data_IF_393594384395
#
_entry.id   IF_393594384395
#
_cell.length_a   1.000
_cell.length_b   1.000
_cell.length_c   1.000
_cell.angle_alpha   90.00
_cell.angle_beta   90.00
_cell.angle_gamma   90.00
#
_symmetry.space_group_name_H-M   'P 1'
#
loop_
_entity.id
_entity.type
_entity.pdbx_description
1 polymer ?
#
# COMPACT_ATOMS: atom_id res chain seq x y z
N UNK A 1 15.74 -45.37 13.34
CA UNK A 1 16.05 -44.07 12.87
C UNK A 1 14.83 -43.25 12.23
N UNK A 2 13.89 -43.16 12.36
CA UNK A 2 12.98 -42.45 11.55
C UNK A 2 13.39 -40.88 11.36
N UNK A 3 13.50 -40.18 10.23
CA UNK A 3 13.43 -38.66 10.10
C UNK A 3 12.18 -38.79 9.81
N UNK A 4 11.18 -37.99 10.71
CA UNK A 4 10.09 -37.81 10.70
C UNK A 4 9.97 -36.39 9.83
N UNK A 5 9.52 -36.39 8.37
CA UNK A 5 9.76 -35.22 7.62
C UNK A 5 8.28 -34.60 7.52
N UNK A 6 7.96 -33.19 8.72
CA UNK A 6 6.77 -32.85 9.05
C UNK A 6 6.58 -32.07 7.89
N UNK A 7 5.45 -32.27 7.55
CA UNK A 7 4.84 -31.71 6.02
C UNK A 7 5.11 -30.16 6.29
N UNK A 8 4.82 -29.78 4.97
CA UNK A 8 5.00 -28.13 5.14
C UNK A 8 3.06 -27.53 5.75
N UNK A 9 2.18 -28.57 5.21
CA UNK A 9 1.32 -28.29 5.80
C UNK A 9 0.79 -28.10 7.49
N UNK A 10 1.99 -29.19 7.85
CA UNK A 10 1.37 -29.18 9.42
C UNK A 10 2.25 -28.15 10.02
N UNK A 11 3.44 -27.70 9.51
CA UNK A 11 4.04 -26.26 10.03
C UNK A 11 2.77 -25.17 9.57
N UNK A 12 2.06 -25.27 8.85
CA UNK A 12 1.06 -24.10 8.30
C UNK A 12 0.07 -24.45 9.23
N UNK A 13 -0.22 -25.49 10.00
CA UNK A 13 -1.53 -25.47 11.17
C UNK A 13 -1.04 -25.27 12.19
N UNK A 14 0.29 -25.41 12.81
CA UNK A 14 0.84 -25.21 14.21
C UNK A 14 0.95 -23.58 14.54
N UNK A 15 0.84 -22.70 13.74
CA UNK A 15 0.70 -21.08 13.62
C UNK A 15 -0.21 -20.72 13.06
N UNK A 16 -1.70 -21.21 13.45
CA UNK A 16 -2.80 -20.73 13.31
C UNK A 16 -3.29 -19.81 14.69
N UNK A 17 -2.72 -18.57 14.67
CA UNK A 17 -3.08 -17.57 16.14
C UNK A 17 -4.83 -18.45 15.93
N UNK A 18 -4.88 -17.99 17.44
CA UNK A 18 -6.98 -18.45 17.72
C UNK A 18 -6.95 -16.53 17.45
N UNK A 19 -7.48 -16.59 16.20
CA UNK A 19 -7.77 -14.96 16.16
C UNK A 19 -9.12 -15.22 16.36
N UNK A 20 -9.52 -15.08 17.43
CA UNK A 20 -10.78 -14.58 17.84
C UNK A 20 -10.86 -13.29 17.73
N UNK A 21 -11.46 -12.88 16.35
CA UNK A 21 -12.05 -11.62 15.91
C UNK A 21 -12.49 -11.07 16.96
N UNK A 22 -12.32 -9.95 17.66
CA UNK A 22 -13.12 -8.79 18.13
C UNK A 22 -13.50 -8.20 17.06
N UNK A 23 -14.96 -8.14 16.28
CA UNK A 23 -15.21 -7.24 15.68
C UNK A 23 -14.75 -5.99 16.32
N UNK A 24 -14.58 -4.93 15.45
CA UNK A 24 -14.94 -3.59 15.87
C UNK A 24 -16.48 -3.17 15.79
N UNK A 25 -17.31 -3.08 16.66
CA UNK A 25 -18.79 -3.06 16.40
C UNK A 25 -18.60 -1.96 14.79
N UNK A 26 -19.96 -2.93 14.04
CA UNK A 26 -20.23 -2.36 13.35
C UNK A 26 -20.25 -0.86 12.43
N UNK A 27 -18.67 -0.22 13.01
CA UNK A 27 -19.17 1.31 12.07
C UNK A 27 -18.75 0.99 10.86
N UNK A 28 -20.17 1.80 10.49
CA UNK A 28 -20.60 1.84 9.30
C UNK A 28 -19.42 2.10 8.32
N UNK A 29 -19.35 0.96 7.21
CA UNK A 29 -18.11 1.26 6.11
C UNK A 29 -18.04 2.76 6.27
N UNK A 30 -16.73 3.26 6.11
CA UNK A 30 -16.61 4.78 5.89
C UNK A 30 -17.28 5.71 4.30
N UNK A 31 -17.53 6.46 4.33
CA UNK A 31 -18.73 6.56 2.57
C UNK A 31 -18.13 6.86 1.72
N UNK A 32 -18.16 6.40 0.44
CA UNK A 32 -17.19 6.84 -0.53
C UNK A 32 -17.19 8.47 -0.96
N UNK A 33 -15.70 8.53 -0.88
CA UNK A 33 -14.95 10.03 -1.07
C UNK A 33 -14.78 10.27 -2.76
N UNK A 34 -15.51 11.37 -3.48
CA UNK A 34 -15.64 11.58 -5.03
C UNK A 34 -15.29 13.04 -5.40
N UNK A 35 -14.86 13.99 -4.40
CA UNK A 35 -15.06 15.29 -4.29
C UNK A 35 -13.54 16.14 -3.30
N UNK A 36 -13.13 16.76 -4.00
CA UNK A 36 -12.18 17.41 -3.38
C UNK A 36 -12.50 18.57 -2.13
N UNK A 37 -13.78 19.01 -1.77
CA UNK A 37 -14.73 19.01 -0.50
C UNK A 37 -14.75 18.12 0.47
N UNK A 38 -15.20 17.03 0.15
CA UNK A 38 -15.11 15.33 1.24
C UNK A 38 -13.52 15.47 1.04
N UNK A 39 -12.35 15.55 0.31
CA UNK A 39 -11.01 15.17 0.89
C UNK A 39 -10.79 15.78 2.18
N UNK A 40 -11.05 17.56 1.90
CA UNK A 40 -10.74 18.69 2.92
C UNK A 40 -11.44 18.45 4.56
N UNK A 41 -12.85 17.51 4.39
CA UNK A 41 -13.68 17.26 5.61
C UNK A 41 -13.27 16.28 6.45
N UNK A 42 -12.53 15.26 5.48
CA UNK A 42 -12.02 13.92 6.15
C UNK A 42 -10.55 13.90 6.63
N UNK A 43 -9.57 14.91 6.12
CA UNK A 43 -8.43 15.34 6.21
C UNK A 43 -8.39 16.00 7.60
N UNK A 44 -9.38 17.39 7.45
CA UNK A 44 -9.74 17.80 8.94
C UNK A 44 -10.38 17.40 9.86
N UNK A 45 -10.41 15.82 9.74
CA UNK A 45 -11.84 15.53 10.62
C UNK A 45 -11.20 14.37 11.55
N UNK A 46 -11.63 13.07 11.88
CA UNK A 46 -11.30 12.21 12.86
C UNK A 46 -10.94 11.06 12.07
N UNK A 47 -11.19 11.06 10.64
CA UNK A 47 -10.89 9.84 9.95
C UNK A 47 -9.76 9.66 9.83
N UNK A 48 -8.88 8.36 10.21
CA UNK A 48 -8.29 7.90 9.55
C UNK A 48 -7.52 7.32 8.41
N UNK A 49 -6.12 7.40 7.96
CA UNK A 49 -6.24 7.96 6.49
C UNK A 49 -4.81 6.81 6.41
N UNK A 50 -4.63 5.82 5.81
CA UNK A 50 -3.48 5.12 5.42
C UNK A 50 -3.40 5.18 4.06
N UNK A 51 -2.09 6.38 3.67
CA UNK A 51 -1.37 6.41 1.91
C UNK A 51 -0.66 4.91 2.34
N UNK A 52 -0.97 4.27 1.01
CA UNK A 52 -0.27 3.14 0.73
C UNK A 52 0.02 3.27 -0.67
N UNK A 53 1.08 2.74 -1.04
CA UNK A 53 1.50 2.89 -2.55
C UNK A 53 2.91 1.21 -2.54
N UNK A 54 2.54 1.03 -3.80
CA UNK A 54 3.36 -0.57 -4.11
C UNK A 54 4.73 -0.02 -5.30
N UNK A 55 5.43 -0.76 -5.31
CA UNK A 55 6.25 -1.07 -6.34
C UNK A 55 6.46 -2.40 -7.10
N UNK A 56 6.91 -2.61 -8.28
CA UNK A 56 6.66 -3.84 -8.61
C UNK A 56 8.03 -4.53 -9.72
N UNK A 57 8.20 -5.71 -9.51
CA UNK A 57 8.48 -6.15 -10.70
C UNK A 57 8.40 -7.39 -11.36
N UNK A 58 8.62 -7.88 -12.59
CA UNK A 58 7.86 -8.86 -13.55
C UNK A 58 8.76 -10.11 -13.26
N UNK A 59 7.77 -10.95 -13.08
CA UNK A 59 8.13 -12.50 -13.31
C UNK A 59 8.07 -13.08 -14.34
N UNK A 60 8.88 -12.56 -15.76
CA UNK A 60 8.39 -13.21 -16.79
C UNK A 60 8.61 -12.30 -18.02
N UNK A 61 7.99 -11.86 -19.25
CA UNK A 61 7.92 -11.13 -20.33
C UNK A 61 6.77 -9.91 -19.41
N UNK A 62 7.41 -8.86 -20.02
CA UNK A 62 6.28 -7.49 -19.83
C UNK A 62 4.80 -7.50 -19.60
N UNK A 63 4.94 -8.05 -21.46
CA UNK A 63 3.56 -8.20 -21.91
C UNK A 63 2.27 -8.99 -21.56
N UNK A 64 3.00 -10.15 -20.36
CA UNK A 64 2.23 -11.33 -20.20
C UNK A 64 1.20 -10.90 -19.10
N UNK A 65 0.02 -10.87 -19.20
CA UNK A 65 -1.18 -10.59 -18.04
C UNK A 65 -0.59 -11.44 -16.63
N UNK A 66 -0.85 -10.97 -15.67
CA UNK A 66 -0.77 -11.44 -14.31
C UNK A 66 1.25 -11.83 -13.89
N UNK A 67 1.92 -11.41 -14.59
CA UNK A 67 3.40 -11.38 -14.70
C UNK A 67 4.21 -10.06 -13.24
N UNK A 68 3.00 -8.85 -12.86
CA UNK A 68 3.80 -8.41 -12.21
C UNK A 68 3.46 -8.78 -10.50
N UNK A 69 4.52 -8.31 -10.10
CA UNK A 69 4.28 -8.90 -8.62
C UNK A 69 5.04 -8.19 -7.85
N UNK A 70 4.49 -8.38 -6.72
CA UNK A 70 4.95 -6.76 -5.22
C UNK A 70 6.23 -6.85 -4.96
N UNK A 71 6.82 -5.88 -5.38
CA UNK A 71 8.44 -5.70 -4.89
C UNK A 71 8.56 -4.98 -3.93
N UNK A 72 7.61 -4.02 -3.52
CA UNK A 72 7.62 -3.07 -2.56
C UNK A 72 6.67 -2.85 -1.53
N UNK A 73 6.09 -2.89 -0.79
CA UNK A 73 4.56 -1.90 -0.53
C UNK A 73 5.28 -1.36 0.80
N UNK A 74 4.90 0.39 0.94
CA UNK A 74 4.87 1.48 2.00
C UNK A 74 3.32 1.95 2.35
N UNK A 75 3.39 2.28 3.33
CA UNK A 75 1.96 2.84 3.98
C UNK A 75 2.36 3.60 4.95
N UNK A 76 1.72 4.62 5.02
CA UNK A 76 1.75 6.22 6.04
C UNK A 76 0.33 6.52 6.69
N UNK A 77 0.60 6.23 8.01
CA UNK A 77 -0.65 7.35 8.60
C UNK A 77 -1.14 9.10 8.57
N UNK A 78 -2.18 9.40 7.72
CA UNK A 78 -1.78 10.80 7.59
C UNK A 78 -1.44 11.32 9.11
N UNK A 79 -1.06 11.98 9.03
CA UNK A 79 -0.51 13.36 10.07
C UNK A 79 0.21 12.14 11.63
N UNK A 80 0.48 11.50 11.64
CA UNK A 80 1.02 10.23 12.87
C UNK A 80 2.43 9.53 12.14
N UNK A 81 3.37 9.47 12.96
CA UNK A 81 4.38 8.64 12.86
C UNK A 81 4.62 7.29 12.40
N UNK A 82 3.41 6.90 12.74
CA UNK A 82 2.63 5.60 12.21
C UNK A 82 3.48 5.22 10.77
N UNK A 83 4.14 4.51 9.90
CA UNK A 83 4.33 3.92 9.22
C UNK A 83 5.13 2.43 8.24
N UNK A 84 4.77 1.88 7.43
CA UNK A 84 5.78 0.71 7.17
C UNK A 84 6.50 1.19 5.73
N UNK A 85 7.87 0.54 5.49
CA UNK A 85 8.29 0.32 4.32
C UNK A 85 9.09 -1.53 4.12
N UNK A 86 8.20 -2.13 3.48
CA UNK A 86 8.37 -3.34 3.43
C UNK A 86 9.36 -3.56 1.69
N UNK A 87 9.76 -4.22 1.34
CA UNK A 87 10.43 -4.92 0.15
C UNK A 87 10.32 -6.46 0.16
N UNK A 88 10.31 -6.82 -1.15
CA UNK A 88 10.14 -8.49 -0.83
C UNK A 88 11.43 -8.79 -2.22
N UNK A 89 11.61 -10.05 -1.58
CA UNK A 89 12.75 -10.44 -2.79
C UNK A 89 12.48 -12.06 -2.81
N UNK A 90 12.41 -12.08 -4.53
CA UNK A 90 12.46 -13.51 -5.05
C UNK A 90 13.53 -13.03 -5.92
N UNK A 91 14.03 -15.12 -6.15
CA UNK A 91 14.66 -15.77 -7.00
C UNK A 91 14.02 -15.18 -8.70
N UNK A 92 13.18 -14.86 -9.02
CA UNK A 92 12.24 -14.67 -9.97
C UNK A 92 12.91 -13.48 -10.68
N UNK A 93 12.96 -12.59 -9.76
CA UNK A 93 13.50 -11.23 -9.95
C UNK A 93 14.34 -11.01 -10.71
N UNK A 94 15.01 -10.28 -11.32
CA UNK A 94 15.53 -10.01 -12.36
C UNK A 94 17.15 -9.93 -12.04
N UNK A 95 18.55 -10.69 -11.99
CA UNK A 95 19.63 -10.22 -11.64
C UNK A 95 20.17 -8.58 -10.93
N UNK A 96 19.54 -7.80 -12.26
CA UNK A 96 19.99 -6.75 -12.10
C UNK A 96 19.20 -6.14 -10.86
N UNK A 97 17.35 -6.43 -10.43
CA UNK A 97 17.03 -6.31 -9.50
C UNK A 97 17.36 -6.56 -8.18
N UNK A 98 17.67 -7.68 -7.97
CA UNK A 98 17.97 -8.88 -6.92
C UNK A 98 19.35 -8.23 -6.52
N UNK A 99 20.41 -7.67 -7.14
CA UNK A 99 21.02 -6.75 -6.62
C UNK A 99 21.29 -5.15 -6.62
N UNK A 100 20.14 -5.02 -7.12
CA UNK A 100 19.53 -3.43 -6.61
C UNK A 100 19.12 -3.40 -5.17
N UNK A 101 18.04 -4.22 -4.77
CA UNK A 101 17.51 -4.53 -3.47
C UNK A 101 18.58 -4.53 -2.71
N UNK A 102 19.39 -5.69 -2.29
CA UNK A 102 21.12 -6.26 -2.08
C UNK A 102 21.41 -5.19 -1.13
N UNK A 103 21.82 -4.27 -2.54
CA UNK A 103 22.45 -3.43 -2.51
C UNK A 103 21.67 -1.98 -1.70
N UNK A 104 20.61 -1.39 -2.05
CA UNK A 104 19.98 -0.63 -1.18
C UNK A 104 19.43 -1.30 0.37
N UNK A 105 19.32 -2.04 0.38
CA UNK A 105 18.97 -2.90 2.43
C UNK A 105 20.47 -3.26 2.76
N UNK A 106 21.87 -3.20 2.54
CA UNK A 106 22.60 -3.61 2.78
C UNK A 106 22.63 -5.09 3.27
N UNK A 107 22.05 -6.11 2.46
CA UNK A 107 21.81 -7.44 2.86
C UNK A 107 22.53 -8.54 2.16
N UNK A 108 23.07 -9.63 2.85
CA UNK A 108 23.23 -10.70 2.06
C UNK A 108 22.22 -11.19 1.51
N UNK A 109 22.51 -12.25 0.50
CA UNK A 109 21.33 -12.72 -0.26
C UNK A 109 20.51 -13.73 0.91
N UNK A 110 20.93 -14.80 1.64
CA UNK A 110 20.94 -15.17 2.62
C UNK A 110 19.46 -14.50 3.77
N UNK A 111 19.61 -13.15 3.86
CA UNK A 111 18.75 -12.57 4.45
C UNK A 111 17.75 -12.16 3.65
N UNK A 112 17.98 -11.58 2.45
CA UNK A 112 16.73 -11.58 1.55
C UNK A 112 16.28 -12.61 1.41
N UNK A 113 16.29 -13.83 1.07
CA UNK A 113 15.28 -14.81 1.29
C UNK A 113 14.34 -15.09 1.79
N UNK A 114 14.55 -14.45 3.50
CA UNK A 114 13.22 -13.98 4.33
C UNK A 114 12.39 -13.01 4.26
N UNK A 115 12.70 -12.21 3.26
CA UNK A 115 11.37 -11.23 2.77
C UNK A 115 10.32 -11.73 1.84
N UNK A 116 9.83 -12.39 2.28
CA UNK A 116 9.18 -13.05 1.22
C UNK A 116 7.88 -12.18 0.95
N UNK A 117 6.85 -12.38 0.16
CA UNK A 117 5.47 -11.95 0.26
C UNK A 117 4.51 -12.44 1.70
N UNK A 118 4.70 -13.85 1.92
CA UNK A 118 4.07 -13.78 2.89
C UNK A 118 4.21 -13.04 4.31
N UNK A 119 5.74 -12.87 4.29
CA UNK A 119 6.66 -12.46 5.67
C UNK A 119 6.09 -11.20 5.63
N UNK A 120 5.84 -10.40 4.09
CA UNK A 120 5.63 -9.06 4.09
C UNK A 120 4.01 -8.80 4.76
N UNK A 121 2.93 -9.53 3.51
CA UNK A 121 1.77 -9.52 4.11
C UNK A 121 1.44 -9.57 5.14
N UNK A 122 1.92 -10.54 5.80
CA UNK A 122 1.62 -10.47 7.26
C UNK A 122 1.87 -9.35 8.35
N UNK A 123 3.25 -8.91 8.32
CA UNK A 123 3.47 -7.69 8.88
C UNK A 123 2.47 -6.61 8.14
N UNK A 124 2.22 -6.14 7.05
CA UNK A 124 0.88 -5.36 6.61
C UNK A 124 -0.54 -5.45 7.32
N UNK A 125 -0.84 -6.62 7.17
CA UNK A 125 -2.10 -7.03 8.06
C UNK A 125 -2.23 -6.64 9.20
N UNK A 126 -1.24 -6.94 10.23
CA UNK A 126 -0.73 -6.98 11.83
C UNK A 126 -0.96 -4.98 11.88
N UNK A 127 -0.61 -4.33 10.87
CA UNK A 127 0.19 -3.11 10.74
C UNK A 127 -1.60 -2.56 11.06
N UNK A 128 -2.40 -2.71 9.76
CA UNK A 128 -3.58 -2.39 9.04
C UNK A 128 -4.48 -2.94 10.49
N UNK A 129 -4.54 -4.07 10.80
CA UNK A 129 -5.53 -4.20 12.29
C UNK A 129 -5.40 -3.68 13.24
N UNK A 130 -3.80 -3.04 13.73
CA UNK A 130 -3.70 -1.85 14.72
C UNK A 130 -4.13 -0.78 14.64
N UNK A 131 -4.20 -0.22 13.61
CA UNK A 131 -4.55 1.24 12.72
C UNK A 131 -5.52 1.56 12.34
N UNK A 132 -6.57 0.16 12.13
CA UNK A 132 -8.15 0.29 11.78
C UNK A 132 -8.01 1.34 11.09
N UNK A 133 -7.39 1.52 10.09
CA UNK A 133 -7.63 3.13 8.68
C UNK A 133 -9.31 2.95 8.35
N UNK A 134 -9.60 3.90 8.06
CA UNK A 134 -11.35 4.83 7.58
C UNK A 134 -11.05 4.41 6.14
N UNK A 135 -9.98 4.96 5.84
CA UNK A 135 -9.68 4.89 4.41
C UNK A 135 -8.41 4.59 3.55
N UNK A 136 -8.19 3.99 2.64
CA UNK A 136 -6.79 3.62 2.14
C UNK A 136 -6.68 5.00 0.91
N UNK A 137 -5.23 5.07 0.95
CA UNK A 137 -5.41 6.75 0.24
C UNK A 137 -4.12 5.91 -0.95
N UNK A 138 -4.78 6.15 -1.91
CA UNK A 138 -3.72 6.18 -3.18
C UNK A 138 -3.87 7.24 -3.83
N UNK A 139 -2.32 7.37 -4.62
CA UNK A 139 -2.45 8.47 -6.01
C UNK A 139 -2.86 7.75 -6.86
N UNK A 140 -2.84 6.35 -7.98
CA UNK A 140 -4.06 5.59 -8.20
C UNK A 140 -3.90 3.63 -7.96
N UNK A 141 -5.01 3.14 -7.25
CA UNK A 141 -4.66 2.43 -6.77
C UNK A 141 -5.13 1.37 -7.82
N UNK A 142 -4.98 1.17 -8.95
CA UNK A 142 -6.03 0.23 -9.52
C UNK A 142 -4.81 -1.01 -10.05
N UNK A 143 -3.40 -0.80 -9.76
CA UNK A 143 -2.65 -1.56 -10.34
C UNK A 143 -1.86 -2.08 -8.94
N UNK A 144 -1.91 -1.55 -7.80
CA UNK A 144 -1.36 -1.70 -6.77
C UNK A 144 -2.41 -2.41 -5.99
N UNK A 145 -4.29 -2.54 -5.89
CA UNK A 145 -5.50 -3.28 -5.42
C UNK A 145 -5.00 -4.99 -6.39
N UNK A 146 -4.82 -4.97 -7.69
CA UNK A 146 -5.03 -6.14 -8.60
C UNK A 146 -3.96 -6.15 -8.31
N UNK A 147 -2.56 -6.05 -7.76
CA UNK A 147 -1.59 -7.07 -7.46
C UNK A 147 -1.38 -7.71 -6.26
N UNK A 148 -2.13 -6.68 -5.16
CA UNK A 148 -1.77 -7.07 -3.92
C UNK A 148 -3.38 -8.31 -3.77
N UNK A 149 -4.21 -8.31 -4.69
CA UNK A 149 -5.20 -9.50 -4.84
C UNK A 149 -4.61 -10.40 -5.22
N UNK A 150 -3.96 -10.77 -6.35
CA UNK A 150 -3.43 -11.48 -7.34
C UNK A 150 -2.57 -12.24 -6.33
N UNK A 151 -1.36 -11.81 -5.31
CA UNK A 151 -0.37 -12.10 -4.27
C UNK A 151 -1.17 -12.93 -3.47
N UNK A 152 -2.61 -12.35 -2.39
CA UNK A 152 -3.70 -13.30 -1.99
C UNK A 152 -3.80 -14.07 -2.35
N UNK A 153 -3.98 -14.16 -3.54
CA UNK A 153 -4.89 -15.71 -4.71
C UNK A 153 -3.73 -16.47 -4.57
N UNK A 154 -2.63 -16.20 -5.08
CA UNK A 154 -1.19 -16.92 -5.14
C UNK A 154 -0.55 -17.66 -3.35
N UNK A 155 -1.10 -16.62 -2.22
CA UNK A 155 -0.80 -17.35 -1.30
C UNK A 155 -2.37 -18.06 -0.68
N UNK A 156 -3.28 -18.35 -1.44
CA UNK A 156 -4.68 -18.50 -1.09
C UNK A 156 -4.99 -18.17 0.52
N UNK A 157 -4.98 -16.59 0.11
CA UNK A 157 -5.75 -16.13 1.36
C UNK A 157 -6.89 -16.18 1.30
N UNK A 158 -7.65 -16.39 2.30
CA UNK A 158 -8.82 -16.13 2.45
C UNK A 158 -9.68 -14.70 2.36
N UNK A 159 -10.86 -14.61 1.75
CA UNK A 159 -10.93 -13.46 1.37
C UNK A 159 -11.66 -12.33 2.59
N UNK A 160 -11.67 -12.73 3.64
CA UNK A 160 -11.97 -12.44 4.96
C UNK A 160 -10.64 -12.01 5.67
N UNK A 161 -9.62 -12.80 5.42
CA UNK A 161 -8.19 -12.38 5.92
C UNK A 161 -7.74 -10.74 5.19
N UNK A 162 -7.97 -10.83 3.76
CA UNK A 162 -7.46 -9.54 3.41
C UNK A 162 -8.30 -7.97 3.92
N UNK A 163 -7.72 -8.00 4.67
CA UNK A 163 -7.82 -6.42 5.75
C UNK A 163 -8.13 -5.23 4.84
N UNK A 164 -7.41 -5.04 3.52
CA UNK A 164 -7.43 -3.93 2.85
C UNK A 164 -8.78 -3.93 1.56
N UNK A 165 -9.23 -5.44 1.17
CA UNK A 165 -10.35 -5.19 0.81
C UNK A 165 -11.98 -4.31 1.67
N UNK A 166 -11.67 -4.08 3.02
CA UNK A 166 -12.75 -3.74 3.86
C UNK A 166 -12.78 -2.39 4.15
N UNK A 167 -11.68 -1.64 3.90
CA UNK A 167 -11.26 -0.44 3.81
C UNK A 167 -11.98 0.76 2.91
N UNK A 168 -12.36 1.88 2.92
CA UNK A 168 -12.98 2.60 1.91
C UNK A 168 -11.55 2.78 0.92
N UNK A 169 -11.49 3.08 -0.68
CA UNK A 169 -10.37 3.18 -0.87
C UNK A 169 -11.05 4.48 -1.45
N UNK A 170 -9.95 5.68 -1.43
CA UNK A 170 -9.61 6.80 -1.77
C UNK A 170 -8.77 7.02 -2.66
N UNK A 171 -8.82 7.07 -4.02
CA UNK A 171 -8.22 7.76 -5.61
C UNK A 171 -7.81 9.27 -5.71
N UNK A 172 -7.00 9.74 -5.47
CA UNK A 172 -6.68 10.97 -5.56
C UNK A 172 -6.43 11.49 -6.74
N UNK A 173 -6.17 10.94 -7.50
CA UNK A 173 -5.38 11.27 -8.91
C UNK A 173 -7.13 11.41 -9.84
N UNK A 174 -8.12 10.01 -9.43
CA UNK A 174 -8.73 10.12 -9.83
C UNK A 174 -10.25 11.24 -9.38
N UNK A 175 -9.86 11.61 -8.19
CA UNK A 175 -10.60 13.04 -7.65
C UNK A 175 -9.88 14.14 -8.03
N UNK A 176 -8.95 14.57 -8.25
CA UNK A 176 -8.07 15.63 -8.35
C UNK A 176 -9.22 15.51 -9.94
N UNK A 177 -8.92 14.67 -10.62
CA UNK A 177 -8.77 14.86 -12.39
C UNK A 177 -10.49 15.18 -12.60
N UNK A 178 -11.25 14.41 -11.77
CA UNK A 178 -12.83 14.97 -12.13
C UNK A 178 -12.93 16.44 -11.61
N UNK A 179 -12.27 17.06 -10.29
CA UNK A 179 -13.09 18.12 -9.87
C UNK A 179 -12.02 19.45 -10.76
N UNK A 180 -10.66 19.51 -11.09
CA UNK A 180 -9.76 20.37 -11.24
C UNK A 180 -9.54 20.23 -12.61
N UNK A 181 -9.71 19.33 -13.24
CA UNK A 181 -9.09 19.25 -14.61
C UNK A 181 -9.92 18.38 -15.50
N UNK A 182 -11.90 18.60 -15.26
CA UNK A 182 -12.50 18.25 -15.66
C UNK A 182 -12.89 16.92 -16.92
N UNK A 183 -12.46 16.04 -16.20
CA UNK A 183 -12.06 14.60 -16.65
C UNK A 183 -10.89 14.60 -17.90
N UNK A 184 -10.35 15.63 -18.34
CA UNK A 184 -8.82 15.05 -18.81
C UNK A 184 -8.03 13.91 -18.44
N UNK A 185 -7.38 13.24 -18.96
CA UNK A 185 -6.43 11.96 -18.94
C UNK A 185 -5.97 12.67 -17.32
N UNK A 186 -5.78 11.60 -16.81
CA UNK A 186 -4.96 11.88 -15.18
C UNK A 186 -3.70 12.61 -15.35
N UNK A 187 -3.57 13.02 -14.51
CA UNK A 187 -2.32 13.91 -13.66
C UNK A 187 -1.79 12.53 -12.93
N UNK A 188 0.30 12.88 -13.36
CA UNK A 188 0.92 11.73 -12.61
C UNK A 188 1.17 11.97 -11.19
N UNK A 189 1.77 11.36 -10.17
CA UNK A 189 2.04 12.37 -8.71
C UNK A 189 3.42 13.25 -8.65
N UNK A 190 4.19 13.09 -9.72
CA UNK A 190 5.24 13.55 -10.25
C UNK A 190 4.87 15.45 -10.45
N UNK A 191 3.55 15.17 -11.43
CA UNK A 191 3.50 16.24 -12.03
C UNK A 191 2.22 16.92 -11.51
N UNK A 192 1.61 16.32 -9.96
CA UNK A 192 1.27 17.21 -9.13
C UNK A 192 2.06 17.67 -8.28
N UNK A 193 3.18 17.03 -8.31
CA UNK A 193 4.24 17.74 -6.86
C UNK A 193 5.02 18.93 -7.53
N UNK A 194 4.64 18.93 -9.17
CA UNK A 194 5.54 20.29 -9.69
C UNK A 194 4.54 21.54 -9.62
N UNK A 195 3.23 20.95 -9.58
CA UNK A 195 2.01 21.96 -9.28
C UNK A 195 1.92 22.23 -7.84
N UNK A 196 2.11 21.67 -7.05
CA UNK A 196 2.69 22.11 -5.28
C UNK A 196 3.51 22.48 -5.08
N UNK A 197 4.66 22.80 -5.86
CA UNK A 197 5.70 23.30 -5.24
C UNK A 197 6.54 21.97 -4.56
N UNK A 198 5.90 21.12 -4.65
CA UNK A 198 6.35 19.81 -3.41
C UNK A 198 7.84 19.21 -3.97
N UNK A 199 8.54 18.54 -3.30
CA UNK A 199 9.96 18.06 -3.92
C UNK A 199 9.29 16.86 -5.16
N UNK A 200 9.72 16.52 -5.74
CA UNK A 200 9.39 15.47 -6.70
C UNK A 200 9.57 13.65 -6.04
N UNK A 201 8.94 13.03 -5.85
CA UNK A 201 8.93 11.49 -5.54
C UNK A 201 10.64 11.09 -6.34
N UNK A 202 10.75 10.29 -5.27
CA UNK A 202 12.41 9.15 -6.01
C UNK A 202 11.62 8.49 -6.92
N UNK A 203 12.13 8.31 -8.48
CA UNK A 203 11.26 7.66 -8.99
C UNK A 203 11.38 5.84 -8.48
N UNK A 204 10.30 5.19 -8.12
CA UNK A 204 10.15 3.54 -7.95
C UNK A 204 10.21 3.43 -6.72
N UNK A 205 9.72 4.54 -5.50
CA UNK A 205 10.28 4.12 -4.24
C UNK A 205 8.88 4.10 -3.70
N UNK A 206 8.19 3.09 -3.65
CA UNK A 206 6.55 3.31 -2.79
C UNK A 206 6.92 3.97 -1.30
N UNK A 207 7.89 4.12 -0.42
CA UNK A 207 8.21 5.06 0.55
C UNK A 207 8.06 6.40 0.30
N UNK A 208 8.73 6.86 -0.91
CA UNK A 208 9.03 8.19 -1.40
C UNK A 208 7.71 8.32 -1.67
N UNK A 209 6.48 7.79 -2.32
CA UNK A 209 5.74 8.30 -2.84
C UNK A 209 4.54 8.36 -1.66
N UNK A 210 4.16 7.94 -0.77
CA UNK A 210 3.50 7.91 0.07
C UNK A 210 3.27 8.98 0.71
N UNK A 211 4.85 9.56 1.20
CA UNK A 211 5.42 10.41 1.61
C UNK A 211 4.67 11.87 0.85
N UNK A 212 5.00 11.96 -0.33
CA UNK A 212 4.61 12.70 -1.18
C UNK A 212 2.90 12.86 -0.94
N UNK A 213 2.34 12.07 -1.22
CA UNK A 213 0.89 11.55 -0.85
C UNK A 213 0.37 12.53 0.59
N UNK A 214 1.12 11.54 1.58
CA UNK A 214 0.90 12.57 2.63
C UNK A 214 0.94 14.27 2.63
N UNK A 215 2.03 14.78 1.79
CA UNK A 215 2.59 16.22 1.57
C UNK A 215 0.74 16.95 1.15
N UNK A 216 0.30 16.09 -0.20
CA UNK A 216 -0.40 16.74 -1.15
C UNK A 216 -1.64 16.74 -0.47
N UNK A 217 -1.86 15.58 0.80
CA UNK A 217 -3.42 15.70 1.73
C UNK A 217 -2.68 16.71 2.74
N UNK A 218 -1.79 16.98 3.36
CA UNK A 218 -1.69 18.12 4.21
C UNK A 218 -1.94 19.47 3.73
N UNK A 219 -1.57 20.03 2.00
CA UNK A 219 -1.93 21.13 1.24
C UNK A 219 -3.43 20.81 1.34
N UNK A 220 -4.07 19.84 0.95
CA UNK A 220 -6.21 19.93 0.97
C UNK A 220 -6.25 19.94 2.63
N UNK A 221 -5.45 19.83 3.90
CA UNK A 221 -5.74 20.11 5.03
C UNK A 221 -5.78 21.75 5.58
N UNK A 222 -5.14 22.53 5.05
CA UNK A 222 -4.57 24.07 4.79
C UNK A 222 -6.32 24.48 4.53
N UNK A 223 -6.84 25.40 5.12
CA UNK A 223 -8.08 26.18 4.90
C UNK A 223 -7.25 28.08 4.59
N UNK A 224 -6.86 27.45 3.26
CA UNK A 224 -6.68 28.82 2.33
C UNK A 224 -7.63 29.84 2.69
N UNK A 225 -8.94 30.19 3.09
CA UNK A 225 -9.22 31.33 3.86
C UNK A 225 -8.92 31.34 5.26
N UNK A 226 -7.97 31.01 5.79
CA UNK A 226 -7.73 31.13 7.43
C UNK A 226 -6.29 32.14 7.27
N UNK A 227 -5.70 31.82 5.60
CA UNK A 227 -4.00 32.48 5.62
C UNK A 227 -4.28 33.94 4.97
N UNK A 228 -5.48 34.46 4.68
CA UNK A 228 -5.83 35.36 3.84
C UNK A 228 -6.61 36.40 5.04
N UNK A 229 -6.38 36.16 6.38
CA UNK A 229 -7.03 36.96 7.78
C UNK A 229 -6.19 37.14 8.42
#
# INVERSE_FOLDING_TARGET
MENSKTSLSELIQLERPNWQHQPKNASSAANAVTTLKQVHEIVNGSARLLSLDLEFYCDGQPQMPGTTRLGQIAGRVYGQDDAFNYYVFSSKMTPKDQLSLLKRLDLRYSEAERLTVASVLKKVLRFIDRVQPDYLVSWDNRLDLSVLNQEANRLQLAETSRAWTRIQPLDLEKIISSDVFEKSSGISLARMCDLLQLQHPKPHLADHDVLMIDKILQFYALDLNKILH
#
